data_IF_881346913744
#
_entry.id   IF_881346913744
#
_cell.length_a   1.000
_cell.length_b   1.000
_cell.length_c   1.000
_cell.angle_alpha   90.00
_cell.angle_beta   90.00
_cell.angle_gamma   90.00
#
_symmetry.space_group_name_H-M   'P 1'
#
loop_
_entity.id
_entity.type
_entity.pdbx_description
1 polymer ?
#
# COMPACT_ATOMS: atom_id res chain seq x y z
N UNK A 1 -40.26 33.21 40.53
CA UNK A 1 -39.06 32.69 40.81
C UNK A 1 -37.68 33.37 40.13
N UNK A 2 -36.93 34.21 39.78
CA UNK A 2 -36.08 34.53 39.03
C UNK A 2 -34.90 33.72 38.77
N UNK A 3 -34.31 33.50 38.14
CA UNK A 3 -32.92 32.88 38.03
C UNK A 3 -31.79 34.23 38.08
N UNK A 4 -31.24 34.61 38.70
CA UNK A 4 -29.91 35.96 38.72
C UNK A 4 -28.75 34.81 38.17
N UNK A 5 -28.03 35.09 36.62
CA UNK A 5 -26.89 35.11 36.64
C UNK A 5 -26.51 35.73 35.45
N UNK A 6 -25.57 37.12 35.56
CA UNK A 6 -25.55 37.77 34.77
C UNK A 6 -24.89 37.27 33.57
N UNK A 7 -25.59 38.03 32.74
CA UNK A 7 -25.78 38.35 31.12
C UNK A 7 -24.97 39.84 30.94
N UNK A 8 -23.73 39.69 31.27
CA UNK A 8 -23.00 41.35 30.37
C UNK A 8 -21.72 40.96 30.58
N UNK A 9 -20.62 41.01 29.98
CA UNK A 9 -19.24 41.46 29.88
C UNK A 9 -18.73 39.82 30.19
N UNK A 10 -18.58 39.17 29.06
CA UNK A 10 -16.97 39.47 28.13
C UNK A 10 -17.18 39.34 26.41
N UNK A 11 -17.37 40.16 25.99
CA UNK A 11 -17.48 40.60 24.15
C UNK A 11 -15.66 40.06 24.28
N UNK A 12 -15.28 39.59 23.23
CA UNK A 12 -13.94 39.76 22.38
C UNK A 12 -13.20 38.20 23.09
N UNK A 13 -12.90 37.69 21.34
CA UNK A 13 -12.19 36.42 21.12
C UNK A 13 -12.70 35.13 21.06
N UNK A 14 -13.46 35.12 20.51
CA UNK A 14 -13.84 33.45 19.52
C UNK A 14 -13.88 33.80 17.97
N UNK A 15 -12.87 34.52 17.06
CA UNK A 15 -12.86 34.31 15.44
C UNK A 15 -12.10 32.70 15.53
N UNK A 16 -12.24 32.29 14.39
CA UNK A 16 -11.44 31.43 13.86
C UNK A 16 -11.20 30.26 14.72
N UNK A 17 -12.27 28.93 14.67
CA UNK A 17 -12.03 27.36 14.44
C UNK A 17 -12.71 26.38 13.81
N UNK A 18 -13.36 27.12 12.51
CA UNK A 18 -14.10 26.05 11.49
C UNK A 18 -12.80 25.62 10.52
N UNK A 19 -12.21 25.13 11.42
CA UNK A 19 -10.66 24.22 10.81
C UNK A 19 -11.72 22.84 10.08
N UNK A 20 -11.66 23.17 8.74
CA UNK A 20 -12.05 22.57 7.92
C UNK A 20 -11.34 20.75 8.20
N UNK A 21 -11.51 20.04 8.59
CA UNK A 21 -10.92 18.32 9.00
C UNK A 21 -11.30 17.92 7.56
N UNK A 22 -10.52 18.02 6.52
CA UNK A 22 -10.53 17.42 5.38
C UNK A 22 -10.00 16.20 6.16
N UNK A 23 -10.66 15.09 6.85
CA UNK A 23 -9.95 13.89 6.44
C UNK A 23 -9.45 13.25 5.11
N UNK A 24 -8.16 13.89 4.78
CA UNK A 24 -7.87 12.85 3.51
C UNK A 24 -8.36 11.58 3.69
N UNK A 25 -9.46 11.31 3.19
CA UNK A 25 -9.69 9.74 2.71
C UNK A 25 -8.54 9.22 1.67
N UNK A 26 -7.71 9.15 2.51
CA UNK A 26 -6.15 8.21 1.73
C UNK A 26 -7.33 7.40 1.13
N UNK A 27 -7.29 7.67 -0.50
CA UNK A 27 -7.31 7.37 -1.63
C UNK A 27 -6.59 5.60 -1.64
N UNK A 28 -7.08 4.43 -1.43
CA UNK A 28 -6.65 2.81 -1.14
C UNK A 28 -6.63 3.04 -2.47
N UNK A 29 -5.57 3.41 -3.33
CA UNK A 29 -5.09 3.34 -4.36
C UNK A 29 -5.00 1.54 -4.84
N UNK A 30 -5.92 1.23 -5.67
CA UNK A 30 -6.00 -0.19 -6.01
C UNK A 30 -4.81 -0.10 -6.77
N UNK A 31 -3.65 -1.07 -5.96
CA UNK A 31 -2.56 -1.34 -6.31
C UNK A 31 -2.44 -1.54 -7.88
N UNK A 32 -1.78 -0.71 -8.92
CA UNK A 32 -1.98 -0.58 -9.95
C UNK A 32 -1.49 -2.09 -10.61
N UNK A 33 -1.48 -3.55 -10.99
CA UNK A 33 -0.79 -4.83 -10.82
C UNK A 33 -1.49 -4.69 -13.03
N UNK A 34 -0.31 -5.36 -13.32
CA UNK A 34 -0.12 -5.88 -14.22
C UNK A 34 -0.80 -7.21 -14.55
N UNK A 35 -1.04 -7.60 -15.85
CA UNK A 35 -1.72 -8.26 -16.04
C UNK A 35 -0.22 -9.29 -16.95
N UNK A 36 -1.27 -10.55 -17.40
CA UNK A 36 0.06 -11.45 -17.78
C UNK A 36 0.98 -11.29 -18.68
N UNK A 37 -0.23 -10.64 -19.69
CA UNK A 37 0.59 -10.30 -20.93
C UNK A 37 1.71 -8.88 -20.76
N UNK A 38 1.02 -8.39 -20.13
CA UNK A 38 1.81 -6.97 -19.31
C UNK A 38 3.15 -7.35 -18.89
N UNK A 39 3.27 -8.20 -17.85
CA UNK A 39 4.02 -9.35 -17.16
C UNK A 39 5.29 -9.69 -18.05
N UNK A 40 4.45 -10.59 -18.67
CA UNK A 40 5.59 -10.80 -20.40
C UNK A 40 6.14 -10.08 -20.95
N UNK A 41 5.35 -8.78 -21.83
CA UNK A 41 6.16 -8.05 -22.28
C UNK A 41 6.95 -7.17 -21.82
N UNK A 42 6.72 -6.92 -20.28
CA UNK A 42 7.66 -6.36 -19.35
C UNK A 42 9.09 -7.15 -19.00
N UNK A 43 8.80 -8.70 -18.65
CA UNK A 43 10.27 -9.15 -18.89
C UNK A 43 10.58 -9.50 -20.27
N UNK A 44 9.97 -9.75 -21.11
CA UNK A 44 10.66 -9.61 -22.62
C UNK A 44 11.68 -8.69 -23.14
N UNK A 45 10.97 -7.41 -22.71
CA UNK A 45 11.63 -6.04 -22.97
C UNK A 45 12.49 -5.65 -21.90
N UNK A 46 12.96 -6.45 -20.60
CA UNK A 46 14.16 -6.02 -19.84
C UNK A 46 13.58 -4.93 -18.80
N UNK A 47 12.00 -4.72 -18.94
CA UNK A 47 11.88 -3.62 -17.88
C UNK A 47 11.88 -4.14 -16.71
N UNK A 48 11.13 -5.50 -16.22
CA UNK A 48 11.73 -6.78 -15.26
C UNK A 48 12.40 -7.43 -15.15
N UNK A 49 12.62 -8.09 -14.06
CA UNK A 49 13.43 -9.58 -14.11
C UNK A 49 12.94 -10.08 -14.05
N UNK A 50 13.13 -11.52 -14.44
CA UNK A 50 11.74 -12.56 -14.42
C UNK A 50 11.67 -13.55 -12.90
N UNK A 51 10.58 -13.78 -12.53
CA UNK A 51 10.03 -14.18 -11.39
C UNK A 51 11.67 -14.98 -10.57
N UNK A 52 12.06 -16.26 -11.17
CA UNK A 52 13.13 -16.69 -11.07
C UNK A 52 14.41 -15.98 -10.45
N UNK A 53 14.70 -15.06 -11.10
CA UNK A 53 15.89 -14.08 -10.71
C UNK A 53 15.84 -12.97 -9.70
N UNK A 54 14.24 -12.73 -9.25
CA UNK A 54 13.78 -11.98 -8.25
C UNK A 54 13.92 -12.72 -7.26
N UNK A 55 13.29 -13.93 -7.01
CA UNK A 55 13.26 -14.88 -5.90
C UNK A 55 14.65 -15.13 -5.68
N UNK A 56 15.28 -15.44 -6.34
CA UNK A 56 17.17 -15.89 -6.02
C UNK A 56 17.17 -14.42 -5.64
N UNK A 57 17.22 -12.99 -6.01
CA UNK A 57 17.86 -11.88 -5.03
C UNK A 57 17.46 -11.65 -4.32
N UNK A 58 16.23 -12.18 -3.55
CA UNK A 58 15.66 -11.83 -2.01
C UNK A 58 15.81 -12.98 -1.38
N UNK A 59 16.46 -13.67 -1.79
CA UNK A 59 17.05 -14.72 -1.20
C UNK A 59 15.68 -16.34 -0.44
N UNK A 60 15.18 -16.13 -1.16
CA UNK A 60 13.71 -17.18 -0.72
C UNK A 60 13.96 -18.70 -1.83
N UNK A 61 14.07 -19.44 -0.36
CA UNK A 61 14.11 -20.48 -0.61
C UNK A 61 13.20 -21.22 -1.63
N UNK A 62 14.24 -22.23 -2.88
CA UNK A 62 13.69 -22.52 -3.81
C UNK A 62 12.29 -23.65 -3.25
N UNK A 63 12.10 -24.40 -1.94
CA UNK A 63 11.63 -25.35 -1.68
C UNK A 63 10.09 -24.32 -0.68
N UNK A 64 9.85 -22.90 -1.03
CA UNK A 64 8.98 -22.25 -0.47
C UNK A 64 7.29 -22.27 -1.49
N UNK A 65 6.18 -22.69 -0.98
CA UNK A 65 5.42 -23.20 -1.51
C UNK A 65 4.81 -21.67 -2.12
N UNK A 66 4.88 -21.05 -3.70
CA UNK A 66 3.96 -20.45 -4.46
C UNK A 66 2.73 -20.44 -4.20
N UNK A 67 1.70 -19.76 -3.72
CA UNK A 67 0.55 -19.52 -4.18
C UNK A 67 0.25 -18.72 -4.71
N UNK A 68 0.57 -17.64 -4.81
CA UNK A 68 -0.08 -16.33 -6.00
C UNK A 68 1.76 -15.46 -6.42
N UNK A 69 1.09 -14.54 -7.28
CA UNK A 69 2.77 -13.81 -8.29
C UNK A 69 1.67 -12.91 -8.78
N UNK A 70 2.03 -11.29 -8.55
CA UNK A 70 1.42 -10.65 -8.61
C UNK A 70 2.18 -9.39 -8.69
N UNK A 71 2.76 -8.97 -10.44
CA UNK A 71 3.70 -7.73 -10.21
C UNK A 71 3.05 -6.03 -10.26
N UNK A 72 3.30 -5.49 -9.54
CA UNK A 72 2.09 -4.04 -9.55
C UNK A 72 2.99 -2.99 -9.24
N UNK A 73 2.61 -2.03 -9.38
CA UNK A 73 3.00 -0.69 -9.57
C UNK A 73 2.65 -0.03 -8.13
N UNK A 74 3.80 0.24 -7.24
CA UNK A 74 3.96 0.57 -6.14
C UNK A 74 4.39 2.45 -6.21
N UNK A 75 3.50 3.15 -7.11
CA UNK A 75 4.45 4.34 -6.94
C UNK A 75 5.38 4.66 -7.84
N UNK A 76 4.87 4.30 -8.75
CA UNK A 76 6.19 4.62 -10.11
C UNK A 76 7.19 3.36 -9.72
N UNK A 77 7.30 1.84 -8.91
CA UNK A 77 7.79 0.86 -8.77
C UNK A 77 7.54 -0.26 -9.12
N UNK A 78 8.08 -0.62 -9.66
CA UNK A 78 7.69 -1.93 -10.44
C UNK A 78 8.27 -3.00 -9.22
N UNK A 79 7.20 -3.69 -8.39
CA UNK A 79 7.19 -4.63 -7.20
C UNK A 79 6.78 -6.38 -7.60
N UNK A 80 6.98 -7.09 -7.24
CA UNK A 80 6.97 -8.02 -6.86
C UNK A 80 5.68 -8.69 -5.63
N UNK A 81 4.58 -8.81 -5.75
CA UNK A 81 4.02 -9.23 -4.32
C UNK A 81 3.81 -10.63 -4.61
N UNK A 82 4.34 -11.62 -3.76
CA UNK A 82 4.61 -13.46 -3.69
C UNK A 82 3.61 -13.97 -2.43
N UNK A 83 2.90 -14.45 -2.80
CA UNK A 83 2.40 -14.68 -1.60
C UNK A 83 2.89 -16.59 -1.14
N UNK A 84 3.65 -16.63 -0.21
CA UNK A 84 4.61 -17.63 -0.17
C UNK A 84 3.57 -19.03 1.01
N UNK A 85 3.86 -20.20 1.19
CA UNK A 85 3.38 -20.93 2.50
C UNK A 85 4.57 -21.17 2.91
N UNK A 86 4.92 -21.05 4.31
CA UNK A 86 6.33 -21.44 4.98
C UNK A 86 5.69 -22.87 5.48
N UNK A 87 7.10 -23.47 5.84
CA UNK A 87 7.28 -24.69 6.08
C UNK A 87 6.75 -25.04 7.71
N UNK A 88 6.21 -24.13 8.12
CA UNK A 88 5.40 -23.39 9.35
C UNK A 88 3.93 -23.70 9.35
N UNK A 89 3.51 -23.84 8.02
CA UNK A 89 2.09 -23.59 7.67
C UNK A 89 1.76 -22.18 7.21
N UNK A 90 2.63 -20.67 7.62
CA UNK A 90 1.89 -19.69 7.45
C UNK A 90 1.93 -19.03 6.33
N UNK A 91 1.06 -18.20 5.80
CA UNK A 91 0.91 -17.72 4.79
C UNK A 91 1.23 -16.30 4.87
N UNK A 92 2.24 -16.06 3.67
CA UNK A 92 2.84 -14.30 4.23
C UNK A 92 2.94 -13.95 2.81
N UNK A 93 3.22 -12.71 2.73
CA UNK A 93 3.08 -12.07 1.34
C UNK A 93 4.92 -10.97 1.08
N UNK A 94 5.78 -12.13 -0.01
CA UNK A 94 6.94 -11.07 -0.39
C UNK A 94 6.99 -10.19 -1.00
N UNK A 95 7.19 -8.97 -0.82
CA UNK A 95 6.79 -7.41 -1.62
C UNK A 95 9.16 -7.59 -2.06
N UNK A 96 8.91 -7.89 -3.36
CA UNK A 96 10.56 -7.91 -4.04
C UNK A 96 10.49 -7.25 -5.14
N UNK A 97 11.83 -6.42 -5.35
CA UNK A 97 11.87 -5.27 -6.46
C UNK A 97 11.87 -6.02 -7.63
N UNK A 98 11.10 -5.46 -8.72
CA UNK A 98 11.07 -6.07 -9.99
C UNK A 98 12.02 -6.11 -10.98
N UNK A 99 12.98 -4.85 -10.71
CA UNK A 99 14.51 -4.13 -11.33
C UNK A 99 15.27 -5.07 -10.91
#
# INVERSE_FOLDING_TARGET
>A
MKPNLNIFAVAAALVMALFVTFGTTEDAVAQSCLDKRQIQEAVSSGQIKSLDAVLASGGVDASADILNVQVCDEGGRMVYVIAVLTSDGQAKNLVLSAQ
#
